data_IF_718800789720
#
_entry.id   IF_718800789720
#
_cell.length_a   1.000
_cell.length_b   1.000
_cell.length_c   1.000
_cell.angle_alpha   90.00
_cell.angle_beta   90.00
_cell.angle_gamma   90.00
#
_symmetry.space_group_name_H-M   'P 1'
#
loop_
_entity.id
_entity.type
_entity.pdbx_description
1 polymer ?
#
# COMPACT_ATOMS: atom_id res chain seq x y z
N UNK A 1 -18.85 25.42 -2.66
CA UNK A 1 -18.84 24.95 -1.63
C UNK A 1 -17.61 24.72 -1.13
N UNK A 2 -17.40 24.80 0.13
CA UNK A 2 -16.22 24.13 0.73
C UNK A 2 -16.13 22.61 0.67
N UNK A 3 -15.05 22.17 0.21
CA UNK A 3 -14.86 20.37 -0.15
C UNK A 3 -13.50 20.19 1.27
N UNK A 4 -13.86 19.01 2.14
CA UNK A 4 -12.96 18.33 2.84
C UNK A 4 -13.01 16.83 2.34
N UNK A 5 -11.17 16.94 1.88
CA UNK A 5 -10.52 15.79 1.69
C UNK A 5 -9.46 15.42 2.34
N UNK A 6 -9.22 14.15 2.05
CA UNK A 6 -8.26 13.24 3.28
C UNK A 6 -6.97 13.68 1.96
N UNK A 7 -5.79 13.37 3.16
CA UNK A 7 -4.56 13.72 2.04
C UNK A 7 -4.26 12.64 1.07
N UNK A 8 -5.16 11.52 0.67
CA UNK A 8 -5.43 10.25 0.05
C UNK A 8 -5.97 10.64 -1.93
N UNK A 9 -7.03 11.11 -0.78
CA UNK A 9 -7.58 12.12 -1.67
C UNK A 9 -7.73 13.12 -2.87
N UNK A 10 -7.05 13.83 -1.81
CA UNK A 10 -6.54 15.66 -2.44
C UNK A 10 -5.23 15.36 -3.61
N UNK A 11 -4.27 14.41 -3.26
CA UNK A 11 -3.54 13.89 -3.57
C UNK A 11 -3.65 13.35 -5.23
N UNK A 12 -4.80 12.29 -5.14
CA UNK A 12 -5.19 11.93 -6.26
C UNK A 12 -5.84 12.78 -7.01
N UNK A 13 -6.93 13.98 -6.40
CA UNK A 13 -7.53 15.15 -7.25
C UNK A 13 -6.11 15.97 -8.49
N UNK A 14 -5.26 16.23 -7.30
CA UNK A 14 -3.87 16.63 -7.61
C UNK A 14 -3.62 16.70 -9.06
N UNK A 15 -3.27 14.94 -9.15
CA UNK A 15 -2.73 14.34 -10.31
C UNK A 15 -3.51 13.52 -11.48
N UNK A 16 -5.11 14.29 -10.85
CA UNK A 16 -5.93 13.53 -12.42
C UNK A 16 -6.27 14.94 -13.10
N UNK A 17 -5.75 16.38 -12.42
CA UNK A 17 -6.47 17.21 -12.75
C UNK A 17 -5.30 17.99 -13.51
N UNK A 18 -5.05 19.36 -14.82
CA UNK A 18 -4.37 20.12 -14.79
C UNK A 18 -4.98 21.42 -14.21
N UNK A 19 -4.06 21.92 -13.58
CA UNK A 19 -3.98 23.62 -13.32
C UNK A 19 -3.42 24.73 -13.65
N UNK A 20 -4.03 25.82 -13.46
CA UNK A 20 -3.18 27.00 -13.82
C UNK A 20 -3.30 27.31 -12.16
N UNK A 21 -1.91 27.99 -12.09
CA UNK A 21 -1.04 28.86 -11.08
C UNK A 21 -0.99 30.02 -11.32
N UNK A 22 -1.45 30.87 -10.51
CA UNK A 22 -1.10 32.38 -10.33
C UNK A 22 -1.42 33.33 -8.66
N UNK A 23 -1.42 34.11 -9.30
CA UNK A 23 -1.69 35.24 -7.97
C UNK A 23 -3.56 35.65 -7.49
N UNK A 24 -3.62 35.19 -6.67
CA UNK A 24 -5.29 35.20 -6.52
C UNK A 24 -5.39 37.34 -6.72
N UNK A 25 -6.38 37.45 -6.99
CA UNK A 25 -7.48 38.77 -6.93
C UNK A 25 -6.65 39.73 -8.06
N UNK A 26 -5.15 38.97 -8.84
CA UNK A 26 -5.07 39.69 -10.31
C UNK A 26 -5.13 38.84 -11.47
N UNK A 27 -4.88 39.28 -12.63
CA UNK A 27 -4.93 38.49 -13.62
C UNK A 27 -3.43 37.77 -13.73
N UNK A 28 -2.47 37.79 -13.06
CA UNK A 28 -1.17 37.60 -12.75
C UNK A 28 -1.01 35.77 -13.29
N UNK A 29 -0.92 35.13 -13.86
CA UNK A 29 -0.49 33.71 -14.50
C UNK A 29 0.97 33.48 -14.22
N UNK A 30 1.46 32.73 -13.69
CA UNK A 30 2.41 32.03 -13.62
C UNK A 30 2.76 30.49 -14.27
N UNK A 31 1.85 30.00 -14.30
CA UNK A 31 1.73 28.61 -14.43
C UNK A 31 0.79 28.29 -15.67
N UNK A 32 -0.11 28.31 -16.88
CA UNK A 32 -1.04 28.54 -17.91
C UNK A 32 -1.41 27.03 -17.65
N UNK A 33 -0.71 26.32 -17.72
CA UNK A 33 -0.81 25.02 -17.05
C UNK A 33 -0.07 23.82 -16.45
N UNK A 34 0.06 23.28 -15.48
CA UNK A 34 1.03 22.60 -15.09
C UNK A 34 0.16 21.10 -14.37
N UNK A 35 0.78 20.09 -14.38
CA UNK A 35 0.59 18.70 -13.78
C UNK A 35 1.36 18.52 -12.38
N UNK A 36 0.80 17.82 -11.60
CA UNK A 36 1.03 17.27 -11.06
C UNK A 36 1.32 16.06 -10.76
N UNK A 37 2.76 15.36 -10.61
CA UNK A 37 3.22 14.01 -10.76
C UNK A 37 3.48 13.54 -9.60
N UNK A 38 3.69 11.85 -9.16
CA UNK A 38 4.00 11.59 -8.44
C UNK A 38 5.42 11.81 -7.57
N UNK A 39 5.56 11.22 -6.32
CA UNK A 39 7.06 11.91 -5.73
C UNK A 39 7.09 13.33 -5.27
N UNK A 40 5.81 13.92 -6.17
CA UNK A 40 6.17 15.89 -5.65
C UNK A 40 6.65 16.23 -7.04
N UNK A 41 6.79 15.87 -8.03
CA UNK A 41 7.17 16.30 -9.25
C UNK A 41 6.14 17.50 -10.19
N UNK A 42 6.79 18.59 -10.37
CA UNK A 42 5.59 19.39 -11.10
C UNK A 42 6.18 19.34 -12.62
N UNK A 43 4.68 19.08 -13.48
CA UNK A 43 5.44 19.52 -15.21
C UNK A 43 4.74 20.83 -15.46
N UNK A 44 5.22 21.50 -16.26
CA UNK A 44 4.85 22.55 -17.15
C UNK A 44 5.15 23.60 -16.44
N UNK A 45 5.98 23.25 -15.33
CA UNK A 45 6.02 24.80 -14.39
C UNK A 45 7.27 24.47 -13.68
N UNK A 46 8.45 25.79 -13.79
CA UNK A 46 9.70 25.27 -12.84
C UNK A 46 9.85 26.58 -12.05
N UNK A 47 10.39 26.71 -10.82
CA UNK A 47 10.85 27.48 -10.35
C UNK A 47 11.30 27.08 -8.81
N UNK A 48 12.33 27.95 -8.06
CA UNK A 48 13.03 27.79 -7.29
C UNK A 48 12.02 27.63 -5.96
N UNK A 49 11.34 28.43 -5.84
CA UNK A 49 10.18 28.74 -5.13
C UNK A 49 8.99 27.21 -5.09
N UNK A 50 8.58 26.90 -5.84
CA UNK A 50 8.01 25.86 -6.57
C UNK A 50 9.14 24.56 -6.95
N UNK A 51 9.69 23.79 -6.39
CA UNK A 51 10.78 22.93 -7.09
C UNK A 51 10.02 21.39 -6.85
N UNK A 52 8.51 21.80 -6.02
CA UNK A 52 8.45 20.23 -5.40
C UNK A 52 7.24 20.63 -5.01
N UNK A 53 5.94 19.53 -4.65
CA UNK A 53 4.58 19.73 -3.59
C UNK A 53 4.00 18.05 -2.71
N UNK A 54 3.39 18.51 -1.98
CA UNK A 54 2.87 17.31 -1.43
C UNK A 54 1.81 17.45 -1.10
N UNK A 55 0.54 16.76 -0.47
CA UNK A 55 -0.32 17.01 0.44
C UNK A 55 -0.02 16.55 1.56
N UNK A 56 -0.36 17.15 2.82
CA UNK A 56 0.00 17.40 4.44
C UNK A 56 -1.22 18.44 4.68
N UNK A 57 -1.74 17.48 5.66
CA UNK A 57 -2.88 17.68 6.51
C UNK A 57 -4.44 18.47 6.05
N UNK A 58 -4.89 17.66 5.27
CA UNK A 58 -6.08 18.55 4.02
C UNK A 58 -5.35 19.41 3.45
N UNK A 59 -4.03 19.86 3.04
CA UNK A 59 -3.55 21.03 1.98
C UNK A 59 -2.66 20.31 1.15
N UNK A 60 -2.52 21.19 0.34
CA UNK A 60 -1.62 21.10 -0.99
C UNK A 60 -0.37 22.06 -0.12
N UNK A 61 0.76 22.09 -0.17
CA UNK A 61 2.07 22.53 -0.34
C UNK A 61 2.74 22.41 -1.45
N UNK A 62 3.31 23.85 -1.86
CA UNK A 62 4.75 23.94 -2.70
C UNK A 62 5.79 24.06 -1.51
N UNK A 63 6.94 23.61 -2.15
CA UNK A 63 8.12 23.45 -1.40
C UNK A 63 9.37 24.01 -2.07
N UNK A 64 9.94 24.79 -1.74
CA UNK A 64 11.67 25.01 -2.20
C UNK A 64 12.41 24.15 -2.77
N UNK A 65 13.49 24.41 -3.71
CA UNK A 65 14.65 23.39 -3.43
C UNK A 65 15.05 23.15 -2.64
N UNK A 66 15.22 23.73 -1.38
CA UNK A 66 15.31 23.55 0.53
C UNK A 66 14.14 22.65 0.97
N UNK A 67 13.50 22.21 -0.05
CA UNK A 67 11.97 21.29 0.99
C UNK A 67 11.61 22.68 1.84
N UNK A 68 11.76 23.65 2.32
CA UNK A 68 10.80 24.55 2.49
C UNK A 68 9.66 24.72 2.29
N UNK A 69 8.07 24.73 3.07
CA UNK A 69 6.83 25.32 2.87
C UNK A 69 7.18 26.91 1.81
N UNK A 70 6.62 27.23 0.68
CA UNK A 70 6.37 28.43 0.19
C UNK A 70 5.12 28.74 -0.31
N UNK A 71 4.45 28.13 -0.36
CA UNK A 71 2.63 28.05 -0.04
C UNK A 71 1.69 27.09 0.42
N UNK A 72 0.97 27.04 1.13
CA UNK A 72 0.06 26.31 1.31
C UNK A 72 -1.42 26.69 1.23
N UNK A 73 -1.98 25.56 -0.14
CA UNK A 73 -2.92 26.02 -0.24
C UNK A 73 -4.18 25.03 0.29
N UNK A 74 -5.00 26.39 1.82
CA UNK A 74 -6.11 25.82 2.67
C UNK A 74 -6.87 26.04 2.63
N UNK A 75 -7.41 26.29 1.46
CA UNK A 75 -8.61 26.04 0.70
C UNK A 75 -9.22 25.39 -0.15
N UNK A 76 -10.39 25.07 -0.53
CA UNK A 76 -10.47 23.98 -1.73
C UNK A 76 -12.05 24.11 -2.08
N UNK A 77 -12.65 24.91 -3.14
CA UNK A 77 -13.78 24.79 -3.80
C UNK A 77 -14.51 24.93 -4.85
N UNK A 78 -15.24 23.76 -4.72
CA UNK A 78 -15.88 24.04 -6.19
C UNK A 78 -16.83 25.32 -6.54
N UNK A 79 -16.45 25.84 -8.24
CA UNK A 79 -16.62 26.99 -8.65
C UNK A 79 -17.24 26.28 -10.39
N UNK A 80 -18.66 26.39 -10.69
CA UNK A 80 -19.08 26.22 -12.19
C UNK A 80 -17.90 24.35 -12.53
N UNK A 81 -18.78 23.97 -11.47
CA UNK A 81 -18.30 22.41 -11.92
C UNK A 81 -16.64 22.23 -11.62
N UNK A 82 -15.67 23.11 -11.62
CA UNK A 82 -14.48 22.86 -11.28
C UNK A 82 -13.80 23.12 -10.37
N UNK A 83 -12.84 22.73 -9.62
CA UNK A 83 -11.73 23.09 -8.48
C UNK A 83 -11.02 24.56 -8.34
N UNK A 84 -10.99 25.04 -7.33
CA UNK A 84 -10.07 26.17 -7.53
C UNK A 84 -9.45 26.02 -5.59
N UNK A 85 -8.64 26.57 -5.46
CA UNK A 85 -7.86 26.51 -4.33
C UNK A 85 -7.17 27.58 -4.07
N UNK A 86 -6.79 28.29 -3.26
CA UNK A 86 -6.38 29.33 -2.54
C UNK A 86 -5.25 29.22 -1.67
N UNK A 87 -4.29 29.97 -1.28
CA UNK A 87 -2.82 29.50 0.02
C UNK A 87 -2.25 30.93 -0.04
N UNK A 88 -1.79 30.78 0.77
CA UNK A 88 -1.05 32.61 1.53
C UNK A 88 0.38 31.96 1.30
N UNK A 89 1.48 32.68 0.66
CA UNK A 89 2.58 32.58 0.81
C UNK A 89 3.44 32.63 2.00
N UNK A 90 4.13 31.69 1.84
CA UNK A 90 5.09 31.84 3.34
C UNK A 90 6.59 32.29 3.52
N UNK A 91 7.09 32.93 2.06
CA UNK A 91 8.32 33.20 1.88
C UNK A 91 8.44 34.61 2.98
N UNK A 92 9.70 34.83 3.58
CA UNK A 92 10.06 36.19 3.81
C UNK A 92 9.42 37.75 2.96
N UNK A 93 8.89 38.39 3.09
CA UNK A 93 8.81 39.53 2.56
C UNK A 93 6.82 39.83 1.85
N UNK A 94 6.70 40.38 0.86
CA UNK A 94 5.26 40.15 0.42
C UNK A 94 5.13 38.90 0.44
N UNK A 95 3.87 38.91 1.19
CA UNK A 95 2.86 37.29 1.70
C UNK A 95 1.51 37.62 0.36
N UNK A 96 2.01 37.16 -1.07
CA UNK A 96 0.76 36.92 -1.76
C UNK A 96 -0.05 36.06 -1.56
N UNK A 97 -1.44 36.27 -2.11
CA UNK A 97 -2.10 35.29 -2.20
C UNK A 97 -1.96 34.16 -3.28
N UNK A 98 -1.76 33.26 -3.44
CA UNK A 98 -1.87 32.33 -4.96
C UNK A 98 -3.17 31.43 -5.04
N UNK A 99 -3.18 31.21 -6.20
CA UNK A 99 -4.70 30.67 -6.82
C UNK A 99 -3.97 29.37 -7.59
N UNK A 100 -4.35 28.26 -7.50
CA UNK A 100 -4.94 26.93 -8.26
C UNK A 100 -6.05 26.83 -8.77
N UNK A 101 -6.17 27.30 -10.11
CA UNK A 101 -7.34 26.92 -10.93
C UNK A 101 -7.43 25.29 -12.04
N UNK A 102 -8.23 24.73 -11.87
CA UNK A 102 -8.42 23.56 -12.83
C UNK A 102 -8.71 24.02 -14.40
N UNK A 103 -8.06 23.80 -15.35
CA UNK A 103 -8.44 24.16 -16.30
C UNK A 103 -8.37 22.81 -17.18
N UNK A 104 -7.90 22.20 -16.80
CA UNK A 104 -8.12 20.08 -17.57
C UNK A 104 -8.64 18.82 -16.92
N UNK A 105 -8.52 18.00 -17.64
CA UNK A 105 -8.53 16.68 -16.81
C UNK A 105 -7.20 16.05 -17.78
N UNK A 106 -6.78 14.96 -16.43
CA UNK A 106 -5.81 14.18 -17.25
C UNK A 106 -6.64 12.83 -16.86
N UNK A 107 -6.91 12.37 -18.06
CA UNK A 107 -7.14 10.74 -18.29
C UNK A 107 -6.41 9.70 -17.38
N UNK A 108 -6.56 9.48 -16.17
CA UNK A 108 -5.90 8.18 -15.69
C UNK A 108 -7.04 7.12 -15.76
N UNK A 109 -6.05 5.62 -15.72
CA UNK A 109 -6.94 4.25 -15.81
C UNK A 109 -7.67 4.49 -14.54
N UNK A 110 -8.93 4.01 -14.08
CA UNK A 110 -9.65 3.84 -13.21
C UNK A 110 -9.27 2.43 -12.51
N UNK A 111 -8.56 2.23 -12.17
CA UNK A 111 -7.84 0.82 -11.59
C UNK A 111 -8.75 0.50 -10.15
N UNK A 112 -9.27 -0.49 -10.59
CA UNK A 112 -10.15 -0.90 -9.35
C UNK A 112 -8.99 -2.34 -8.12
N UNK A 113 -8.05 -2.29 -8.23
CA UNK A 113 -7.01 -2.30 -7.42
C UNK A 113 -5.52 -1.68 -6.90
N UNK A 114 -5.62 -1.59 -5.50
CA UNK A 114 -4.09 -1.07 -5.14
C UNK A 114 -3.32 -2.16 -4.57
N UNK A 115 -1.57 -1.93 -5.08
CA UNK A 115 -0.99 -2.75 -3.91
C UNK A 115 -0.57 -1.49 -3.03
N UNK A 116 -0.31 -2.00 -1.80
CA UNK A 116 0.15 -1.14 -0.75
C UNK A 116 1.55 -1.93 -0.32
N UNK A 117 2.75 -1.24 -0.47
CA UNK A 117 3.82 -1.51 -0.63
C UNK A 117 4.78 -0.77 0.88
N UNK A 118 4.48 -0.91 2.05
CA UNK A 118 5.42 -0.48 3.34
C UNK A 118 7.13 -0.83 2.48
N UNK A 119 7.36 0.75 2.65
CA UNK A 119 8.94 0.70 2.43
C UNK A 119 9.83 1.38 2.96
N UNK A 120 10.84 1.02 3.11
CA UNK A 120 12.15 1.77 4.30
C UNK A 120 13.40 2.27 3.51
N UNK A 121 14.57 2.78 3.88
CA UNK A 121 15.95 3.29 3.11
C UNK A 121 16.79 1.28 2.36
N UNK A 122 16.65 0.70 3.19
CA UNK A 122 16.97 -0.31 2.52
C UNK A 122 16.77 -1.06 1.36
N UNK A 123 15.37 -0.99 1.40
CA UNK A 123 14.34 -1.75 0.03
C UNK A 123 14.00 -0.44 -0.92
N UNK A 124 14.45 0.87 -1.06
CA UNK A 124 14.18 1.90 -1.39
C UNK A 124 14.56 1.38 -3.33
N UNK A 125 15.74 0.82 -3.64
CA UNK A 125 16.00 0.02 -5.07
C UNK A 125 15.13 -0.98 -5.25
N UNK A 126 14.60 -1.64 -4.57
CA UNK A 126 13.78 -2.81 -4.78
C UNK A 126 12.25 -1.93 -5.31
N UNK A 127 12.18 -1.25 -4.22
CA UNK A 127 10.33 -0.04 -4.36
C UNK A 127 10.62 0.52 -6.03
N UNK A 128 12.01 1.37 -5.88
CA UNK A 128 11.91 1.75 -7.74
C UNK A 128 11.75 0.37 -8.95
N UNK A 129 12.30 -0.54 -8.65
CA UNK A 129 12.28 -1.86 -9.68
C UNK A 129 10.85 -2.26 -9.72
N UNK A 130 10.57 -2.23 -8.53
CA UNK A 130 8.54 -2.46 -8.36
C UNK A 130 7.86 -1.55 -9.41
N UNK A 131 7.78 -0.18 -8.88
CA UNK A 131 7.63 0.43 -9.84
C UNK A 131 7.92 1.21 -11.40
N UNK A 132 9.08 0.35 -11.88
CA UNK A 132 9.10 0.27 -13.46
C UNK A 132 8.63 -0.89 -13.69
N UNK A 133 8.36 -2.35 -13.11
CA UNK A 133 7.98 -3.24 -13.41
C UNK A 133 6.41 -2.94 -13.98
N UNK A 134 5.73 -2.00 -13.00
CA UNK A 134 4.40 -1.62 -12.76
C UNK A 134 4.10 -0.66 -13.75
N UNK A 135 4.80 -0.37 -14.63
CA UNK A 135 4.18 0.86 -15.73
C UNK A 135 3.31 -0.15 -16.62
N UNK A 136 2.10 0.41 -16.43
CA UNK A 136 0.58 -0.08 -17.72
C UNK A 136 0.00 -1.07 -16.84
N UNK A 137 0.82 -1.12 -15.54
CA UNK A 137 -0.43 -1.80 -14.69
C UNK A 137 -2.02 -1.28 -14.19
N UNK A 138 -2.60 -2.57 -14.25
CA UNK A 138 -4.33 -2.66 -13.41
C UNK A 138 -4.29 -2.98 -12.16
N UNK A 139 -3.25 -1.81 -11.80
CA UNK A 139 -3.03 -1.63 -10.08
C UNK A 139 -2.84 -0.14 -9.92
N UNK A 140 -2.91 0.19 -8.91
CA UNK A 140 -2.03 1.69 -8.43
C UNK A 140 -1.51 1.42 -7.52
N UNK A 141 0.01 2.06 -7.26
CA UNK A 141 1.00 1.43 -6.37
C UNK A 141 1.09 2.77 -5.32
N UNK A 142 0.64 2.18 -3.96
CA UNK A 142 0.60 2.93 -2.93
C UNK A 142 1.90 2.71 -1.93
N UNK A 143 2.57 3.34 -1.99
CA UNK A 143 4.25 3.19 -1.11
C UNK A 143 3.80 4.17 -0.03
N UNK A 144 4.02 3.25 1.70
CA UNK A 144 3.87 3.62 2.71
C UNK A 144 5.78 3.69 3.54
N UNK A 145 5.74 5.55 3.56
CA UNK A 145 7.24 5.85 4.40
C UNK A 145 6.97 6.01 5.75
N UNK A 146 8.07 5.71 6.51
CA UNK A 146 7.84 6.15 7.93
C UNK A 146 8.19 7.79 8.07
N UNK A 147 9.12 8.24 7.46
CA UNK A 147 9.07 9.46 7.76
C UNK A 147 8.72 10.51 5.80
N UNK A 148 8.73 11.84 6.11
CA UNK A 148 8.66 12.30 4.82
C UNK A 148 10.21 12.71 4.08
N UNK A 149 11.42 12.18 5.13
CA UNK A 149 13.13 12.04 4.96
C UNK A 149 13.18 11.35 3.67
N UNK A 150 12.60 9.96 4.44
CA UNK A 150 12.43 8.58 3.46
C UNK A 150 11.53 8.94 2.06
N UNK A 151 10.30 9.46 1.98
CA UNK A 151 9.80 9.60 0.73
C UNK A 151 10.81 10.60 0.24
N UNK A 152 11.44 12.09 0.37
CA UNK A 152 12.33 12.66 -0.50
C UNK A 152 13.52 11.77 -0.73
N UNK A 153 14.03 10.93 0.04
CA UNK A 153 15.00 10.66 -0.34
C UNK A 153 14.90 9.60 -1.28
N UNK A 154 13.51 8.32 -1.61
CA UNK A 154 13.04 7.58 -2.38
C UNK A 154 13.12 8.65 -3.81
N UNK A 155 12.27 9.71 -3.46
CA UNK A 155 11.85 10.00 -5.09
C UNK A 155 13.55 11.01 -5.66
N UNK A 156 14.47 11.39 -4.72
CA UNK A 156 15.59 11.04 -5.69
C UNK A 156 16.19 10.64 -6.61
N UNK A 157 15.62 9.16 -5.82
CA UNK A 157 16.68 7.67 -6.64
C UNK A 157 15.81 7.73 -7.98
N UNK A 158 14.73 8.58 -8.06
CA UNK A 158 14.32 8.05 -9.79
C UNK A 158 13.59 9.71 -10.24
N UNK A 159 13.62 9.34 -11.79
CA UNK A 159 13.54 10.60 -12.12
C UNK A 159 11.74 11.02 -12.39
N UNK A 160 11.38 12.02 -12.59
CA UNK A 160 10.21 12.65 -12.83
C UNK A 160 9.52 11.55 -14.14
N UNK A 161 9.01 11.18 -14.10
CA UNK A 161 7.75 10.44 -15.59
C UNK A 161 6.57 9.81 -15.49
N UNK A 162 6.09 10.70 -16.35
CA UNK A 162 4.51 10.63 -16.81
C UNK A 162 3.95 8.52 -16.26
N UNK A 163 4.88 8.14 -16.80
CA UNK A 163 4.49 6.73 -16.89
C UNK A 163 5.37 5.61 -15.21
N UNK A 164 5.26 6.96 -14.53
CA UNK A 164 5.59 6.05 -13.15
C UNK A 164 4.22 6.76 -12.25
N UNK A 165 3.41 6.39 -12.03
CA UNK A 165 2.69 6.13 -10.87
C UNK A 165 2.26 6.04 -9.76
N UNK A 166 2.16 6.48 -8.53
CA UNK A 166 2.19 5.79 -7.15
C UNK A 166 1.70 7.11 -6.25
N UNK A 167 1.10 6.88 -5.36
CA UNK A 167 1.00 7.77 -4.04
C UNK A 167 1.43 7.24 -3.08
N UNK A 168 1.84 8.14 -2.29
CA UNK A 168 2.52 8.53 -0.53
C UNK A 168 1.90 8.63 0.62
N UNK A 169 1.63 7.80 1.51
CA UNK A 169 1.55 7.58 2.78
C UNK A 169 2.85 7.95 3.65
N UNK A 170 2.87 9.04 4.53
CA UNK A 170 3.74 8.85 5.31
C UNK A 170 3.31 9.39 6.79
N UNK A 171 3.72 7.77 7.42
CA UNK A 171 3.45 6.94 8.81
C UNK A 171 3.63 8.49 9.77
N UNK A 172 4.74 9.28 9.95
CA UNK A 172 4.72 10.63 10.70
C UNK A 172 3.83 11.67 10.75
N UNK A 173 3.26 11.75 9.33
CA UNK A 173 2.22 12.19 9.86
C UNK A 173 0.72 12.20 10.32
N UNK A 174 0.77 10.70 10.69
CA UNK A 174 -0.55 10.61 11.42
C UNK A 174 -0.09 9.95 12.93
N UNK A 175 0.80 9.75 13.12
CA UNK A 175 1.59 9.53 14.55
C UNK A 175 2.27 10.59 15.18
N UNK A 176 1.88 10.51 16.57
CA UNK A 176 2.63 11.08 17.65
C UNK A 176 3.87 10.32 17.66
N UNK A 177 5.36 11.44 18.06
CA UNK A 177 6.19 10.73 18.52
C UNK A 177 6.50 9.71 19.67
N UNK A 178 5.47 9.50 20.54
CA UNK A 178 5.76 8.39 21.56
C UNK A 178 4.99 7.23 20.70
N UNK A 179 3.99 7.35 19.92
CA UNK A 179 3.43 6.12 18.84
C UNK A 179 4.33 5.44 18.54
N UNK A 180 5.42 6.77 17.71
CA UNK A 180 6.67 6.11 16.75
C UNK A 180 7.64 5.10 17.62
N UNK A 181 7.88 5.74 18.15
CA UNK A 181 8.54 5.05 19.60
C UNK A 181 8.60 3.78 19.53
N UNK A 182 7.17 3.70 20.03
CA UNK A 182 6.57 2.09 20.17
C UNK A 182 6.78 1.19 19.25
N UNK A 183 6.09 1.41 17.89
CA UNK A 183 6.62 1.04 17.00
C UNK A 183 7.81 0.25 16.75
N UNK A 184 8.63 1.45 17.11
CA UNK A 184 10.04 1.03 16.52
C UNK A 184 10.64 0.29 17.65
N UNK A 185 10.48 0.24 19.17
CA UNK A 185 10.59 -0.46 19.97
C UNK A 185 10.31 -2.03 19.84
N UNK A 186 8.92 -2.18 19.46
CA UNK A 186 8.04 -3.37 19.15
C UNK A 186 8.57 -3.92 17.68
N UNK A 187 9.44 -3.04 17.00
CA UNK A 187 9.35 -3.74 15.57
C UNK A 187 8.13 -4.10 14.80
N UNK A 188 7.78 -3.37 14.80
CA UNK A 188 5.90 -3.43 14.50
C UNK A 188 5.37 -2.23 13.17
N UNK A 189 6.69 -1.96 12.37
CA UNK A 189 6.98 -0.92 11.54
C UNK A 189 6.23 -1.38 10.30
N UNK A 190 6.10 -2.77 9.85
CA UNK A 190 5.22 -2.71 8.47
C UNK A 190 3.86 -3.21 9.01
N UNK A 191 3.49 -3.91 9.96
CA UNK A 191 2.03 -4.04 10.11
C UNK A 191 1.20 -2.68 10.65
N UNK A 192 2.10 -1.30 11.14
CA UNK A 192 1.14 -0.33 11.55
C UNK A 192 1.51 0.35 9.93
N UNK A 193 2.16 0.20 8.93
CA UNK A 193 1.97 0.73 7.52
C UNK A 193 0.85 0.38 6.80
N UNK A 194 0.84 -1.02 7.27
CA UNK A 194 -0.31 -2.01 6.15
C UNK A 194 -1.70 -1.15 6.92
N UNK A 195 -1.74 -1.48 8.15
CA UNK A 195 -3.14 -0.50 8.48
C UNK A 195 -3.84 0.52 8.04
N UNK A 196 -2.47 1.55 8.56
CA UNK A 196 -2.78 2.92 8.48
C UNK A 196 -3.27 2.99 6.60
N UNK A 197 -2.64 2.10 6.44
CA UNK A 197 -2.68 2.18 4.26
C UNK A 197 -4.25 1.68 4.11
N UNK A 198 -4.29 0.53 4.47
CA UNK A 198 -6.17 0.23 4.70
C UNK A 198 -6.44 0.93 5.01
N UNK A 199 -6.31 1.68 5.98
CA UNK A 199 -7.56 2.85 6.71
C UNK A 199 -8.17 3.98 5.60
N UNK A 200 -6.83 4.12 4.78
CA UNK A 200 -6.71 5.53 3.73
C UNK A 200 -7.16 5.26 2.59
N UNK A 201 -7.12 3.68 1.91
CA UNK A 201 -6.94 3.62 1.20
C UNK A 201 -8.61 2.87 0.19
N UNK A 202 -9.09 2.01 1.72
CA UNK A 202 -10.46 1.34 0.59
C UNK A 202 -11.58 2.23 0.56
N UNK A 203 -11.95 3.31 0.26
CA UNK A 203 -12.37 3.90 -0.16
C UNK A 203 -12.67 4.04 -1.53
N UNK A 204 -11.06 3.85 -2.43
CA UNK A 204 -11.08 4.11 -3.84
C UNK A 204 -10.69 2.97 -4.76
N UNK A 205 -10.61 1.76 -3.78
CA UNK A 205 -10.88 0.32 -4.88
C UNK A 205 -11.49 -0.33 -4.03
N UNK A 206 -11.77 -1.47 -4.88
CA UNK A 206 -12.42 -2.91 -4.65
C UNK A 206 -12.04 -4.07 -4.06
N UNK A 207 -10.42 -3.53 -4.24
CA UNK A 207 -9.47 -4.90 -3.99
C UNK A 207 -7.94 -4.19 -3.33
N UNK A 208 -7.51 -4.53 -2.22
CA UNK A 208 -5.71 -3.95 -1.62
C UNK A 208 -5.06 -4.93 -1.57
N UNK A 209 -4.01 -5.04 -1.81
CA UNK A 209 -3.21 -5.91 -1.83
C UNK A 209 -1.86 -5.57 -0.50
N UNK A 210 -1.76 -6.01 0.53
CA UNK A 210 -0.06 -5.37 1.11
C UNK A 210 1.17 -6.55 0.57
N UNK A 211 1.86 -6.27 -0.22
CA UNK A 211 2.79 -6.97 -0.75
C UNK A 211 4.28 -5.94 -0.25
N UNK A 212 5.26 -6.52 0.01
CA UNK A 212 6.57 -6.02 0.19
C UNK A 212 7.18 -5.57 -0.39
N UNK A 213 7.96 -4.61 -0.86
CA UNK A 213 9.11 -4.04 -1.92
C UNK A 213 9.84 -5.02 -2.52
N UNK A 214 10.25 -5.93 -2.02
CA UNK A 214 11.27 -6.90 -2.55
C UNK A 214 10.32 -7.79 -3.16
N UNK A 215 9.12 -7.82 -3.81
CA UNK A 215 7.97 -8.46 -4.81
C UNK A 215 8.58 -7.69 -5.93
N UNK A 216 8.67 -9.10 -7.29
CA UNK A 216 9.12 -8.81 -8.91
C UNK A 216 7.63 -9.38 -9.41
N UNK A 217 7.19 -8.05 -10.37
CA UNK A 217 6.12 -8.14 -11.10
C UNK A 217 6.77 -8.49 -12.04
N UNK A 218 5.71 -10.30 -12.45
CA UNK A 218 6.40 -11.08 -13.68
C UNK A 218 5.29 -10.45 -14.59
N UNK A 219 4.22 -10.06 -14.34
CA UNK A 219 2.84 -9.80 -15.12
C UNK A 219 2.21 -8.31 -14.70
N UNK A 220 2.19 -7.32 -15.09
CA UNK A 220 2.15 -5.96 -14.41
C UNK A 220 0.17 -5.86 -14.21
N UNK A 221 -0.38 -6.80 -15.70
CA UNK A 221 -2.15 -6.64 -15.45
C UNK A 221 -2.57 -8.13 -15.27
N UNK A 222 -3.72 -8.03 -14.65
CA UNK A 222 -4.52 -9.33 -14.34
C UNK A 222 -4.51 -9.26 -12.92
N UNK A 223 -4.50 -8.50 -12.10
CA UNK A 223 -4.05 -8.43 -10.85
C UNK A 223 -5.53 -8.29 -9.88
N UNK A 224 -6.85 -7.81 -10.93
CA UNK A 224 -8.03 -7.39 -10.50
C UNK A 224 -8.54 -8.42 -10.64
N UNK A 225 -8.32 -9.24 -11.70
CA UNK A 225 -8.75 -10.65 -11.85
C UNK A 225 -8.63 -11.43 -11.07
N UNK A 226 -7.51 -11.16 -10.76
CA UNK A 226 -6.93 -12.22 -9.64
C UNK A 226 -7.16 -12.38 -8.29
N UNK A 227 -7.55 -11.20 -7.73
CA UNK A 227 -8.29 -10.62 -6.33
C UNK A 227 -9.54 -10.76 -6.35
N UNK A 228 -10.39 -10.59 -7.58
CA UNK A 228 -11.71 -10.98 -7.30
C UNK A 228 -12.09 -12.40 -7.55
N UNK A 229 -11.57 -13.25 -8.21
CA UNK A 229 -11.65 -14.55 -7.83
C UNK A 229 -11.12 -15.26 -6.33
N UNK A 230 -10.17 -14.80 -5.96
CA UNK A 230 -9.57 -14.89 -4.46
C UNK A 230 -10.67 -14.83 -3.49
N UNK A 231 -11.75 -13.41 -3.53
CA UNK A 231 -12.49 -13.13 -2.57
C UNK A 231 -13.84 -13.68 -3.02
N UNK A 232 -13.72 -14.21 -4.18
CA UNK A 232 -15.12 -14.99 -4.49
C UNK A 232 -14.95 -16.45 -4.36
N UNK A 233 -13.69 -16.73 -4.06
CA UNK A 233 -13.61 -18.43 -3.58
C UNK A 233 -13.96 -18.48 -2.00
N UNK A 234 -14.13 -17.15 -1.62
CA UNK A 234 -13.90 -17.47 0.33
C UNK A 234 -13.80 -18.46 0.82
N UNK A 235 -11.91 -18.77 0.62
CA UNK A 235 -11.65 -19.79 1.02
C UNK A 235 -9.99 -19.35 1.42
N UNK A 236 -9.38 -19.63 2.61
CA UNK A 236 -8.08 -18.92 3.00
C UNK A 236 -7.30 -20.89 3.43
N UNK A 237 -6.19 -20.54 2.21
CA UNK A 237 -5.09 -22.37 2.29
C UNK A 237 -4.00 -22.06 3.39
N UNK A 238 -3.96 -23.14 3.70
CA UNK A 238 -3.22 -22.84 4.79
C UNK A 238 -2.19 -24.74 5.40
N UNK A 239 -0.89 -24.82 5.54
CA UNK A 239 -0.24 -25.95 5.98
C UNK A 239 -1.08 -26.65 7.31
N UNK A 240 -0.61 -27.81 7.25
CA UNK A 240 -1.28 -28.47 8.88
C UNK A 240 0.22 -28.38 9.52
N UNK A 241 0.12 -28.13 10.97
CA UNK A 241 0.74 -27.35 11.96
C UNK A 241 0.92 -28.83 13.30
N UNK A 242 1.58 -29.27 13.30
CA UNK A 242 2.10 -30.12 14.48
C UNK A 242 2.33 -29.72 15.66
N UNK A 243 2.59 -30.43 16.91
CA UNK A 243 3.17 -29.87 18.39
C UNK A 243 4.52 -28.98 18.00
N UNK A 244 5.18 -29.80 16.73
CA UNK A 244 6.63 -29.16 16.94
C UNK A 244 6.67 -27.59 16.37
N UNK A 245 5.58 -27.51 15.96
CA UNK A 245 5.57 -25.66 14.88
C UNK A 245 5.32 -24.54 16.46
N UNK A 246 5.99 -24.63 16.64
CA UNK A 246 5.88 -23.43 18.28
C UNK A 246 6.01 -22.56 17.47
N UNK A 247 6.75 -21.66 16.10
CA UNK A 247 6.72 -20.31 16.39
C UNK A 247 5.84 -19.98 15.23
N UNK A 248 5.20 -20.66 14.49
CA UNK A 248 3.89 -20.53 13.62
C UNK A 248 2.71 -21.05 14.33
N UNK A 249 2.58 -21.61 14.97
CA UNK A 249 1.15 -21.07 16.52
C UNK A 249 1.24 -20.16 17.21
N UNK A 250 2.55 -20.03 17.42
CA UNK A 250 2.68 -18.62 18.28
C UNK A 250 2.07 -17.63 16.91
N UNK A 251 2.78 -17.15 16.41
CA UNK A 251 2.61 -16.25 14.63
C UNK A 251 0.78 -15.97 14.68
N UNK A 252 0.07 -17.61 14.58
CA UNK A 252 -1.57 -17.61 14.39
C UNK A 252 -1.90 -17.50 15.75
N UNK A 253 -1.44 -17.86 16.82
CA UNK A 253 -2.40 -17.36 17.68
C UNK A 253 -2.16 -15.88 18.12
N UNK A 254 -1.40 -15.03 18.16
CA UNK A 254 -0.99 -13.40 18.29
C UNK A 254 -1.93 -13.02 17.35
N UNK A 255 -1.64 -13.41 16.00
CA UNK A 255 -2.31 -12.56 15.01
C UNK A 255 -3.96 -12.88 14.77
N UNK A 256 -4.23 -13.61 15.56
CA UNK A 256 -5.77 -14.07 15.86
C UNK A 256 -6.28 -13.63 16.70
N UNK A 257 -5.72 -13.35 18.41
CA UNK A 257 -6.52 -12.71 19.50
C UNK A 257 -5.81 -11.71 19.67
N UNK A 258 -4.15 -10.90 19.20
CA UNK A 258 -4.22 -9.66 20.35
C UNK A 258 -5.06 -8.95 19.94
N UNK A 259 -5.48 -8.84 18.67
CA UNK A 259 -6.11 -7.29 18.26
C UNK A 259 -7.98 -7.58 18.59
N UNK A 260 -8.13 -9.10 18.75
CA UNK A 260 -9.21 -9.76 18.09
C UNK A 260 -10.46 -8.73 19.71
N UNK A 261 -11.70 -8.69 19.42
CA UNK A 261 -12.98 -8.78 20.74
C UNK A 261 -12.47 -10.00 21.84
N UNK A 262 -12.30 -9.55 23.24
CA UNK A 262 -12.50 -10.96 24.20
C UNK A 262 -13.66 -12.09 23.53
N UNK A 263 -14.46 -11.41 23.58
CA UNK A 263 -15.77 -12.69 23.88
C UNK A 263 -15.63 -13.45 21.94
N UNK A 264 -14.42 -13.32 21.04
CA UNK A 264 -14.35 -14.00 19.88
C UNK A 264 -13.12 -14.91 20.12
N UNK A 265 -12.84 -14.97 21.31
CA UNK A 265 -11.44 -15.86 21.55
C UNK A 265 -12.05 -17.91 21.45
N UNK A 266 -13.49 -17.72 21.36
CA UNK A 266 -13.76 -19.50 21.92
C UNK A 266 -13.81 -19.59 19.90
N UNK A 267 -14.55 -19.01 19.15
CA UNK A 267 -14.88 -19.15 17.91
C UNK A 267 -13.56 -19.06 17.33
N UNK A 268 -12.36 -17.70 17.59
CA UNK A 268 -11.29 -18.12 16.81
C UNK A 268 -10.40 -19.37 17.21
N UNK A 269 -10.60 -19.92 18.32
CA UNK A 269 -9.84 -21.36 18.64
C UNK A 269 -10.42 -22.55 17.88
N UNK A 270 -12.02 -22.43 17.64
CA UNK A 270 -12.91 -23.35 16.84
C UNK A 270 -12.36 -23.16 15.82
N UNK A 271 -12.45 -22.00 14.76
CA UNK A 271 -11.95 -21.48 13.01
C UNK A 271 -10.59 -21.98 13.11
N UNK A 272 -9.88 -21.69 13.45
CA UNK A 272 -8.08 -22.46 13.59
C UNK A 272 -8.20 -23.51 13.54
N UNK A 273 -8.75 -24.56 14.13
CA UNK A 273 -8.58 -25.34 14.90
C UNK A 273 -7.68 -26.05 15.78
N UNK A 274 -8.03 -25.40 16.50
CA UNK A 274 -6.65 -24.93 17.48
C UNK A 274 -5.43 -24.64 17.21
N UNK A 275 -5.01 -23.44 16.31
CA UNK A 275 -4.18 -22.77 15.49
C UNK A 275 -3.22 -24.09 14.92
N UNK A 276 -4.10 -25.35 14.50
CA UNK A 276 -3.76 -26.59 13.85
C UNK A 276 -3.46 -25.89 12.19
N UNK A 277 -3.44 -24.99 11.41
CA UNK A 277 -3.43 -24.49 10.31
C UNK A 277 -2.25 -23.07 10.42
N UNK A 278 -1.65 -23.11 9.18
CA UNK A 278 -0.20 -22.06 8.52
C UNK A 278 -1.01 -21.78 7.30
N UNK A 279 -1.58 -20.23 7.40
CA UNK A 279 -1.89 -19.50 6.02
C UNK A 279 -0.89 -18.16 5.82
N UNK A 280 0.48 -18.50 5.85
CA UNK A 280 1.05 -17.52 5.85
C UNK A 280 1.79 -17.56 4.16
N UNK A 281 1.57 -17.35 3.39
CA UNK A 281 2.25 -17.41 1.65
C UNK A 281 1.77 -18.54 1.09
N UNK A 282 0.45 -18.62 0.59
CA UNK A 282 -0.45 -19.04 0.09
C UNK A 282 -0.61 -18.99 -1.39
N UNK A 283 -1.31 -17.85 -1.00
CA UNK A 283 -1.71 -17.03 -2.13
C UNK A 283 -1.78 -15.69 -2.06
N UNK A 284 -2.12 -14.86 -3.25
CA UNK A 284 -1.93 -12.95 -2.69
C UNK A 284 -2.79 -13.01 -2.14
N UNK A 285 -2.20 -11.46 -0.87
CA UNK A 285 -2.81 -11.16 0.87
C UNK A 285 -3.78 -10.04 0.23
N UNK A 286 -4.90 -10.81 -0.68
CA UNK A 286 -5.94 -9.93 -0.98
C UNK A 286 -6.97 -9.45 0.49
N UNK A 287 -7.10 -8.15 0.25
CA UNK A 287 -8.22 -7.54 0.96
C UNK A 287 -9.50 -7.37 0.04
N UNK A 288 -10.76 -7.30 0.07
CA UNK A 288 -11.99 -6.58 -0.34
C UNK A 288 -11.72 -5.81 0.72
N UNK A 289 -12.00 -4.31 -0.54
CA UNK A 289 -12.16 -2.79 0.45
C UNK A 289 -13.13 -2.70 1.25
N UNK A 290 -14.62 -3.36 0.62
CA UNK A 290 -15.58 -3.14 1.19
C UNK A 290 -15.90 -3.89 2.84
N UNK A 291 -14.69 -4.65 2.77
CA UNK A 291 -14.64 -5.32 4.22
C UNK A 291 -13.82 -4.65 5.21
N UNK A 292 -13.19 -4.15 4.56
CA UNK A 292 -12.24 -3.12 5.67
C UNK A 292 -12.63 -2.23 6.61
N UNK A 293 -13.53 -1.92 6.15
CA UNK A 293 -14.08 -0.69 7.10
C UNK A 293 -14.68 -1.60 8.51
N UNK A 294 -15.38 -2.63 8.11
CA UNK A 294 -15.69 -3.76 9.62
C UNK A 294 -14.42 -4.64 10.09
N UNK A 295 -13.71 -4.89 9.76
CA UNK A 295 -12.22 -5.45 10.11
C UNK A 295 -11.33 -4.59 11.04
N UNK A 296 -11.52 -2.85 10.45
CA UNK A 296 -10.60 -1.88 11.38
C UNK A 296 -11.59 -1.34 12.67
N UNK A 297 -12.50 -1.81 12.55
CA UNK A 297 -14.11 -1.50 13.39
C UNK A 297 -13.49 -2.86 14.48
N UNK A 298 -13.13 -4.18 14.23
CA UNK A 298 -13.06 -5.16 15.07
C UNK A 298 -12.32 -4.94 15.70
N UNK A 299 -10.84 -4.72 14.79
CA UNK A 299 -9.46 -4.49 16.07
C UNK A 299 -9.48 -3.35 16.53
N UNK A 300 -10.23 -2.93 16.82
CA UNK A 300 -10.18 -1.51 17.15
C UNK A 300 -9.07 -0.47 16.68
N UNK A 301 -9.18 -0.18 14.97
CA UNK A 301 -8.06 0.30 14.84
C UNK A 301 -8.24 1.73 14.90
N UNK A 302 -6.86 2.79 15.31
CA UNK A 302 -6.82 4.08 15.06
C UNK A 302 -5.40 4.51 15.21
N UNK A 303 -5.00 5.64 14.64
CA UNK A 303 -3.59 6.35 14.92
C UNK A 303 -3.28 6.45 16.31
N UNK A 304 -3.68 5.98 17.26
CA UNK A 304 -2.73 6.38 18.45
C UNK A 304 -2.16 5.76 19.19
N UNK A 305 -1.29 6.09 20.12
CA UNK A 305 -0.67 5.49 21.30
C UNK A 305 -0.88 3.81 21.75
N UNK A 306 -2.19 4.10 22.00
CA UNK A 306 -3.11 3.27 22.49
C UNK A 306 -3.32 1.66 21.47
N UNK A 307 -3.61 1.98 20.35
CA UNK A 307 -3.57 1.07 19.41
C UNK A 307 -2.39 -0.01 19.04
N UNK A 308 -1.00 1.46 19.06
CA UNK A 308 0.47 0.51 18.99
C UNK A 308 0.73 -0.24 19.74
N UNK A 309 0.57 0.23 21.15
CA UNK A 309 0.72 -0.21 22.35
C UNK A 309 0.46 -1.81 22.69
N UNK A 310 -1.05 -2.45 21.75
CA UNK A 310 -1.20 -3.61 21.43
C UNK A 310 -0.46 -4.58 20.32
N UNK A 311 0.38 -3.94 20.08
CA UNK A 311 0.96 -5.01 18.62
C UNK A 311 2.29 -5.52 19.24
N UNK A 312 2.52 -6.61 18.49
CA UNK A 312 3.64 -7.03 18.71
C UNK A 312 4.22 -7.69 17.38
N UNK A 313 5.94 -7.87 17.49
CA UNK A 313 6.20 -8.65 15.89
C UNK A 313 5.21 -9.77 15.29
N UNK A 314 4.60 -10.72 16.43
CA UNK A 314 4.09 -11.49 15.60
C UNK A 314 2.69 -11.12 15.12
N UNK A 315 2.24 -10.15 15.41
CA UNK A 315 1.13 -10.14 14.55
C UNK A 315 0.92 -9.98 12.98
N UNK A 316 0.81 -10.56 12.63
CA UNK A 316 0.45 -9.82 11.21
C UNK A 316 -1.20 -9.65 10.70
N UNK A 317 -1.02 -8.68 9.85
CA UNK A 317 -2.33 -7.65 9.59
C UNK A 317 -3.17 -8.76 8.51
N UNK A 318 -2.58 -9.65 7.74
CA UNK A 318 -3.18 -10.25 6.76
C UNK A 318 -3.63 -11.12 7.14
N UNK A 319 -3.17 -12.46 8.38
CA UNK A 319 -3.60 -13.63 9.00
C UNK A 319 -4.76 -12.89 10.13
N UNK A 320 -4.00 -11.53 10.74
CA UNK A 320 -5.38 -10.90 11.62
C UNK A 320 -6.99 -10.55 10.76
N UNK A 321 -6.28 -10.45 9.36
CA UNK A 321 -7.73 -9.83 8.45
C UNK A 321 -8.17 -11.46 7.95
N UNK A 322 -7.57 -12.53 7.80
CA UNK A 322 -8.49 -13.41 7.19
C UNK A 322 -9.09 -14.39 8.39
N UNK A 323 -8.81 -14.24 9.94
CA UNK A 323 -9.52 -14.50 10.77
C UNK A 323 -11.44 -13.62 11.03
N UNK A 324 -10.86 -12.31 10.59
CA UNK A 324 -11.87 -11.57 10.33
C UNK A 324 -12.77 -11.93 9.29
N UNK A 325 -12.04 -12.12 8.20
CA UNK A 325 -13.37 -12.72 7.41
C UNK A 325 -13.61 -14.16 7.36
N UNK A 326 -13.12 -15.05 8.46
CA UNK A 326 -13.26 -16.47 8.46
C UNK A 326 -14.60 -16.13 9.15
N UNK A 327 -14.63 -15.18 10.57
CA UNK A 327 -16.03 -15.23 11.34
C UNK A 327 -17.02 -14.42 11.03
N UNK A 328 -16.56 -12.98 10.08
CA UNK A 328 -17.77 -11.83 9.85
C UNK A 328 -17.91 -11.79 8.45
N UNK A 329 -16.89 -12.89 7.31
CA UNK A 329 -17.09 -12.61 5.93
C UNK A 329 -17.64 -13.69 5.38
N UNK A 330 -18.05 -15.01 5.75
CA UNK A 330 -18.24 -16.60 4.89
C UNK A 330 -17.20 -17.20 5.04
N UNK A 331 -16.12 -16.56 4.75
CA UNK A 331 -14.56 -17.45 4.64
C UNK A 331 -14.47 -18.37 5.73
N UNK A 332 -13.56 -19.65 4.75
CA UNK A 332 -13.13 -20.43 5.36
C UNK A 332 -11.75 -21.58 5.15
N UNK A 333 -11.40 -22.01 5.92
CA UNK A 333 -9.97 -22.47 6.38
C UNK A 333 -9.99 -23.82 5.84
N UNK A 334 -8.64 -23.71 4.38
CA UNK A 334 -8.85 -25.24 3.76
C UNK A 334 -7.06 -25.61 4.12
N UNK A 335 -7.40 -26.48 4.76
CA UNK A 335 -5.72 -27.08 4.50
C UNK A 335 -5.82 -27.94 3.05
N UNK A 336 -4.23 -27.86 2.99
CA UNK A 336 -3.41 -28.31 1.40
C UNK A 336 -2.53 -29.26 2.09
N UNK A 337 -2.88 -30.65 1.09
CA UNK A 337 -2.33 -31.68 1.28
C UNK A 337 -0.83 -32.08 1.00
N UNK A 338 0.10 -32.49 1.79
CA UNK A 338 1.35 -32.71 1.37
C UNK A 338 2.24 -31.47 2.21
N UNK A 339 2.04 -30.28 2.81
CA UNK A 339 3.02 -29.39 2.92
C UNK A 339 2.55 -29.10 4.36
N UNK A 340 3.31 -29.09 5.47
CA UNK A 340 3.38 -28.74 6.66
C UNK A 340 4.42 -26.88 6.32
N UNK A 341 3.42 -26.17 6.99
CA UNK A 341 4.00 -24.73 7.14
C UNK A 341 3.17 -23.79 6.12
N UNK A 342 4.21 -23.23 4.79
CA UNK A 342 3.90 -22.04 3.76
C UNK A 342 5.05 -22.67 2.86
N UNK A 343 4.73 -22.04 1.65
CA UNK A 343 5.37 -22.11 0.22
C UNK A 343 6.62 -21.01 0.49
N UNK A 344 6.82 -20.80 1.83
CA UNK A 344 7.97 -19.44 1.71
C UNK A 344 9.17 -19.68 0.73
N UNK A 345 9.67 -21.00 1.42
CA UNK A 345 11.06 -21.79 0.88
C UNK A 345 10.54 -22.94 0.08
N UNK A 346 9.52 -23.01 -0.60
CA UNK A 346 9.27 -24.72 -1.44
C UNK A 346 9.53 -24.18 -2.59
N UNK A 347 9.79 -25.98 -3.06
CA UNK A 347 10.55 -25.78 -4.93
C UNK A 347 9.42 -26.04 -5.34
N UNK A 348 9.95 -25.71 -6.71
CA UNK A 348 8.94 -25.83 -7.98
C UNK A 348 7.96 -26.65 -8.13
N UNK A 349 8.47 -28.42 -7.88
CA UNK A 349 8.03 -29.48 -7.62
C UNK A 349 6.88 -29.15 -6.48
N UNK A 350 6.84 -28.88 -5.30
CA UNK A 350 5.96 -28.82 -4.07
C UNK A 350 4.86 -27.43 -4.61
N UNK A 351 5.43 -26.63 -5.20
CA UNK A 351 4.70 -25.08 -5.63
C UNK A 351 4.23 -26.10 -7.19
N UNK A 352 4.14 -26.52 -7.59
CA UNK A 352 3.46 -27.46 -8.77
C UNK A 352 2.53 -28.33 -8.33
N UNK A 353 2.18 -28.70 -7.35
CA UNK A 353 1.88 -29.63 -6.90
C UNK A 353 0.67 -29.03 -5.98
N UNK A 354 0.73 -27.87 -5.15
CA UNK A 354 0.10 -27.25 -4.65
C UNK A 354 -0.59 -26.29 -5.65
N UNK A 355 -0.12 -25.72 -6.59
CA UNK A 355 -0.85 -24.74 -7.61
C UNK A 355 -2.06 -25.78 -8.66
N UNK A 356 -2.15 -27.20 -8.68
CA UNK A 356 -2.92 -28.17 -8.41
C UNK A 356 -3.94 -28.30 -8.09
N UNK A 357 -3.95 -28.05 -6.53
CA UNK A 357 -5.25 -28.10 -5.10
C UNK A 357 -5.47 -27.08 -5.12
N UNK A 358 -5.07 -25.52 -5.64
CA UNK A 358 -5.37 -24.20 -5.35
C UNK A 358 -6.14 -23.62 -6.43
N UNK A 359 -5.82 -24.17 -7.43
CA UNK A 359 -5.69 -23.58 -9.22
C UNK A 359 -6.78 -22.31 -9.27
N UNK A 360 -5.90 -21.21 -10.06
CA UNK A 360 -5.05 -21.04 -10.05
C UNK A 360 -4.30 -20.19 -8.74
N UNK A 361 -3.02 -20.59 -8.39
CA UNK A 361 -2.50 -19.54 -7.81
C UNK A 361 -1.57 -18.53 -8.43
N UNK A 362 -1.58 -17.34 -7.94
CA UNK A 362 -0.61 -16.28 -8.85
C UNK A 362 0.47 -15.40 -8.13
N UNK A 363 0.93 -16.26 -7.14
CA UNK A 363 2.50 -15.53 -6.54
C UNK A 363 3.23 -17.11 -6.25
N UNK A 364 4.46 -16.74 -6.57
CA UNK A 364 5.53 -18.01 -5.81
C UNK A 364 6.91 -17.12 -5.13
N UNK A 365 7.52 -18.00 -4.87
CA UNK A 365 8.77 -17.49 -4.32
C UNK A 365 10.10 -17.38 -5.33
N UNK A 366 11.32 -16.88 -5.45
CA UNK A 366 12.31 -16.61 -6.16
C UNK A 366 12.98 -18.42 -6.61
N UNK A 367 12.77 -19.02 -4.72
CA UNK A 367 13.75 -20.03 -5.13
C UNK A 367 13.01 -21.28 -6.59
N UNK A 368 11.47 -21.68 -6.23
CA UNK A 368 10.41 -22.09 -6.92
C UNK A 368 11.03 -21.43 -8.62
N UNK A 369 10.44 -20.44 -8.68
CA UNK A 369 10.45 -19.90 -9.86
C UNK A 369 11.90 -19.83 -11.01
N UNK A 370 13.02 -19.94 -10.37
CA UNK A 370 14.41 -20.07 -10.73
C UNK A 370 14.55 -21.86 -11.40
N UNK A 371 14.01 -22.63 -10.49
CA UNK A 371 13.96 -23.92 -10.57
C UNK A 371 13.18 -24.38 -12.10
N UNK A 372 12.02 -23.56 -12.17
CA UNK A 372 11.29 -24.11 -13.51
C UNK A 372 10.03 -22.59 -13.80
N UNK A 373 10.94 -21.50 -14.57
CA UNK A 373 10.35 -20.49 -14.84
C UNK A 373 9.19 -20.68 -16.22
N UNK A 374 9.19 -21.64 -16.67
CA UNK A 374 8.46 -22.10 -18.09
C UNK A 374 7.09 -22.66 -17.22
N UNK A 375 7.03 -23.36 -16.33
CA UNK A 375 5.53 -23.31 -15.46
C UNK A 375 5.07 -22.30 -15.12
N UNK A 376 6.05 -21.23 -14.62
CA UNK A 376 5.19 -20.50 -14.12
C UNK A 376 4.99 -19.32 -15.06
N UNK A 377 5.52 -19.29 -16.00
CA UNK A 377 5.31 -18.43 -17.31
C UNK A 377 3.67 -18.79 -17.79
N UNK A 378 3.78 -20.17 -17.87
CA UNK A 378 2.23 -20.85 -18.30
C UNK A 378 1.02 -21.16 -17.62
N UNK A 379 1.04 -20.85 -16.66
CA UNK A 379 -0.16 -20.58 -15.49
C UNK A 379 -0.01 -19.49 -15.09
N UNK A 380 0.24 -18.54 -15.86
CA UNK A 380 0.09 -16.78 -15.10
C UNK A 380 0.30 -16.30 -14.00
N UNK A 381 1.32 -16.66 -13.21
CA UNK A 381 1.90 -16.21 -11.91
C UNK A 381 1.78 -14.49 -12.30
N UNK A 382 1.57 -13.66 -11.37
CA UNK A 382 1.63 -12.36 -11.31
C UNK A 382 3.03 -11.83 -10.88
N UNK A 383 3.97 -12.55 -9.81
CA UNK A 383 4.43 -11.80 -9.58
C UNK A 383 5.71 -13.10 -8.14
N UNK A 384 6.63 -12.59 -8.08
CA UNK A 384 7.78 -13.41 -7.20
C UNK A 384 8.06 -12.68 -5.72
N UNK A 385 8.13 -13.29 -4.99
CA UNK A 385 7.93 -12.67 -3.64
C UNK A 385 9.86 -12.89 -3.24
N UNK A 386 10.07 -11.60 -1.99
CA UNK A 386 11.16 -11.81 -1.68
C UNK A 386 12.52 -12.43 -2.11
N UNK A 387 12.67 -11.39 -3.73
CA UNK A 387 13.68 -11.65 -4.41
C UNK A 387 15.22 -11.17 -3.61
N UNK A 388 14.63 -10.65 -2.39
CA UNK A 388 16.34 -10.16 -1.36
C UNK A 388 16.71 -11.57 -0.34
N UNK A 389 16.45 -12.64 -0.75
CA UNK A 389 16.69 -13.56 0.62
C UNK A 389 18.41 -14.16 -0.13
N UNK A 390 18.72 -14.15 0.79
CA UNK A 390 20.23 -14.60 0.23
C UNK A 390 19.96 -16.25 0.06
N UNK A 391 19.43 -16.94 0.58
CA UNK A 391 19.40 -18.47 0.49
C UNK A 391 18.89 -18.58 -1.21
N UNK A 392 18.14 -17.63 -1.57
CA UNK A 392 17.40 -17.73 -3.08
C UNK A 392 18.68 -17.08 -3.98
N UNK A 393 18.18 -17.86 -5.16
CA UNK A 393 19.10 -17.61 -6.27
C UNK A 393 19.35 -16.29 -6.75
N UNK A 394 20.34 -15.86 -7.44
CA UNK A 394 20.80 -14.27 -8.02
C UNK A 394 19.33 -14.00 -9.32
N UNK A 395 18.40 -13.60 -8.74
CA UNK A 395 17.16 -13.05 -9.15
C UNK A 395 17.63 -12.53 -10.52
N UNK A 396 18.58 -12.56 -11.96
CA UNK A 396 18.52 -12.04 -12.85
C UNK A 396 17.22 -11.87 -14.21
N UNK A 397 16.35 -10.73 -13.89
CA UNK A 397 15.71 -10.60 -14.72
C UNK A 397 16.27 -10.49 -16.22
N UNK A 398 16.18 -11.67 -16.72
CA UNK A 398 16.88 -11.49 -18.39
C UNK A 398 15.44 -11.29 -19.25
#
# INVERSE_FOLDING_TARGET
>A
MNIDLDDLALERLMKERVWTFGKAGTDEVFAPKMSFESGGWLQGYAHPNEHSWRVKGGCVEFLSQNNAVTTRFDTLKSVDGRFEMEGQGRLPGDNPVHRLSECGQRKKNENRTALIVPIHDAYFTYGINFLFQSIGADYDVVFVFSTDADRLQFREMHQASPFLSYSSIVLSDYFSGSALSVVADRRTWPTVKKFLALSLTHQFYDYLLCVDAETFVLNPTGWTKASEEIVSAARWYGGGLTAAHTNERQIMYSSSLILAPAEERENIRTVSGNWSIYTWWWDLPVYSAKSVPGFLEWIGWDASLQFVERLVHSVFDHITYQFYMALHGGFSFTLVGGVTHSLEFCNANIVSRVHQQINPMKWTNALAYTQDPVFFKQNDYLALYHIDRKTFPQFNPD
#
